data_IF_399330162723
#
_entry.id   IF_399330162723
#
_cell.length_a   1.000
_cell.length_b   1.000
_cell.length_c   1.000
_cell.angle_alpha   90.00
_cell.angle_beta   90.00
_cell.angle_gamma   90.00
#
_symmetry.space_group_name_H-M   'P 1'
#
loop_
_entity.id
_entity.type
_entity.pdbx_description
1 polymer ?
#
# COMPACT_ATOMS: atom_id res chain seq x y z
N UNK A 1 28.59 22.95 -12.47
CA UNK A 1 29.15 20.97 -13.17
C UNK A 1 28.22 20.06 -13.09
N UNK A 2 27.74 19.84 -14.53
CA UNK A 2 26.56 18.99 -14.57
C UNK A 2 27.08 17.19 -14.36
N UNK A 3 27.07 17.03 -12.64
CA UNK A 3 26.95 15.37 -12.82
C UNK A 3 26.10 14.31 -13.59
N UNK A 4 26.56 14.36 -14.73
CA UNK A 4 26.09 13.61 -15.62
C UNK A 4 26.36 12.32 -14.87
N UNK A 5 25.25 10.74 -14.16
CA UNK A 5 25.06 10.05 -13.85
C UNK A 5 26.37 9.19 -14.87
N UNK A 6 26.81 8.29 -14.21
CA UNK A 6 27.16 7.15 -14.75
C UNK A 6 26.78 6.35 -15.78
N UNK A 7 27.33 6.19 -16.91
CA UNK A 7 26.66 4.45 -17.39
C UNK A 7 26.65 3.15 -16.80
N UNK A 8 25.51 3.00 -16.37
CA UNK A 8 24.93 1.52 -15.16
C UNK A 8 25.93 0.46 -15.90
N UNK A 9 26.05 0.40 -17.46
CA UNK A 9 26.78 -0.66 -17.87
C UNK A 9 28.07 -0.78 -17.77
N UNK A 10 28.71 -0.14 -17.95
CA UNK A 10 29.97 -0.03 -18.16
C UNK A 10 31.14 1.12 -17.02
N UNK A 11 30.09 1.83 -16.18
CA UNK A 11 30.56 2.90 -15.37
C UNK A 11 31.84 3.57 -16.06
N UNK A 12 32.77 3.74 -16.88
CA UNK A 12 33.96 4.48 -17.51
C UNK A 12 33.53 5.52 -17.88
N UNK A 13 31.84 5.95 -18.35
CA UNK A 13 31.73 7.56 -18.86
C UNK A 13 30.90 7.66 -18.49
N UNK A 14 30.40 9.01 -18.24
CA UNK A 14 28.86 10.06 -18.09
C UNK A 14 27.43 9.54 -19.22
N UNK A 15 26.40 9.34 -18.53
CA UNK A 15 25.64 8.68 -19.15
C UNK A 15 25.26 9.45 -20.15
N UNK A 16 24.40 9.24 -21.76
CA UNK A 16 24.16 10.36 -22.21
C UNK A 16 22.86 9.41 -22.99
N UNK A 17 22.19 8.41 -23.02
CA UNK A 17 21.22 7.79 -22.80
C UNK A 17 20.14 7.04 -22.30
N UNK A 18 19.06 6.68 -22.54
CA UNK A 18 18.43 5.96 -21.53
C UNK A 18 17.05 4.89 -21.98
N UNK A 19 17.75 3.46 -21.74
CA UNK A 19 16.40 2.69 -21.90
C UNK A 19 15.02 2.41 -21.89
N UNK A 20 14.41 2.14 -22.96
CA UNK A 20 12.89 2.32 -22.86
C UNK A 20 12.47 1.38 -22.45
N UNK A 21 13.00 -0.06 -21.78
CA UNK A 21 12.34 -1.17 -21.32
C UNK A 21 12.58 -1.02 -19.99
N UNK A 22 14.19 -1.17 -19.44
CA UNK A 22 14.31 -0.90 -17.97
C UNK A 22 14.67 0.19 -17.48
N UNK A 23 14.72 1.18 -18.18
CA UNK A 23 15.11 2.91 -17.66
C UNK A 23 16.49 3.11 -17.41
N UNK A 24 17.22 1.99 -17.35
CA UNK A 24 19.12 2.53 -17.00
C UNK A 24 19.89 3.11 -18.32
N UNK A 25 20.71 3.85 -17.74
CA UNK A 25 21.74 5.06 -17.95
C UNK A 25 22.46 4.16 -18.50
N UNK A 26 22.81 4.23 -20.30
CA UNK A 26 24.28 4.38 -20.88
C UNK A 26 24.71 5.25 -21.40
N UNK A 27 26.18 5.33 -21.55
CA UNK A 27 26.98 6.37 -22.33
C UNK A 27 26.86 6.05 -23.86
N UNK A 28 26.61 4.66 -24.21
CA UNK A 28 26.37 4.41 -26.18
C UNK A 28 26.07 3.26 -26.59
N UNK A 29 25.86 3.17 -27.35
CA UNK A 29 25.14 2.08 -28.20
C UNK A 29 25.92 0.66 -28.11
N UNK A 30 26.77 0.76 -27.82
CA UNK A 30 27.55 -0.70 -27.18
C UNK A 30 27.43 -1.19 -26.34
N UNK A 31 27.08 -0.08 -25.13
CA UNK A 31 26.44 -0.44 -23.63
C UNK A 31 25.17 -0.77 -23.83
N UNK A 32 24.57 -0.15 -24.98
CA UNK A 32 22.83 -0.72 -25.29
C UNK A 32 22.59 -2.22 -25.46
N UNK A 33 23.51 -2.55 -26.67
CA UNK A 33 23.84 -3.99 -27.20
C UNK A 33 24.52 -5.06 -26.10
N UNK A 34 24.83 -4.37 -25.24
CA UNK A 34 25.38 -5.08 -24.05
C UNK A 34 24.84 -5.66 -23.11
N UNK A 35 23.97 -4.58 -22.62
CA UNK A 35 22.65 -4.57 -21.85
C UNK A 35 21.50 -5.26 -22.28
N UNK A 36 20.88 -5.12 -23.79
CA UNK A 36 20.00 -5.46 -24.26
C UNK A 36 20.37 -7.54 -24.60
N UNK A 37 21.52 -7.87 -24.54
CA UNK A 37 22.01 -8.72 -24.53
C UNK A 37 22.07 -9.80 -23.35
N UNK A 38 22.29 -9.42 -22.83
CA UNK A 38 21.69 -9.48 -20.95
C UNK A 38 20.49 -9.76 -21.02
N UNK A 39 20.43 -10.92 -20.28
CA UNK A 39 18.98 -10.68 -20.21
C UNK A 39 18.54 -10.11 -18.64
N UNK A 40 18.89 -8.81 -18.43
CA UNK A 40 18.86 -8.06 -17.41
C UNK A 40 17.79 -7.12 -17.49
N UNK A 41 17.83 -6.85 -19.31
CA UNK A 41 16.63 -5.90 -19.51
C UNK A 41 15.39 -6.35 -19.35
N UNK A 42 15.18 -6.19 -17.95
CA UNK A 42 13.72 -6.48 -17.75
C UNK A 42 12.78 -5.19 -17.21
N UNK A 43 11.96 -5.07 -17.84
CA UNK A 43 11.06 -3.76 -17.34
C UNK A 43 10.36 -4.22 -15.63
N UNK A 44 10.87 -2.94 -15.17
CA UNK A 44 10.73 -3.00 -14.21
C UNK A 44 9.25 -2.88 -13.54
N UNK A 45 9.01 -4.96 -13.07
CA UNK A 45 7.54 -4.90 -12.19
C UNK A 45 7.09 -3.28 -11.65
N UNK A 46 5.90 -3.00 -11.72
CA UNK A 46 5.87 -2.29 -10.62
C UNK A 46 5.70 -2.49 -8.97
N UNK A 47 6.80 -2.11 -8.72
CA UNK A 47 6.97 -2.73 -7.31
C UNK A 47 5.50 -2.30 -6.66
N UNK A 48 5.04 -3.42 -6.46
CA UNK A 48 3.89 -3.40 -5.11
C UNK A 48 4.64 -2.61 -3.73
N UNK A 49 4.77 -1.09 -3.43
CA UNK A 49 4.47 -0.43 -2.88
C UNK A 49 4.38 -1.14 -1.49
N UNK A 50 5.10 -1.99 -0.94
CA UNK A 50 5.03 -2.67 0.26
C UNK A 50 4.88 -1.17 1.31
N UNK A 51 3.48 -0.67 1.26
CA UNK A 51 2.57 0.04 2.14
C UNK A 51 3.96 -0.21 3.89
N UNK A 52 4.40 0.91 3.73
CA UNK A 52 5.15 0.83 5.71
C UNK A 52 4.16 0.05 6.91
N UNK A 53 5.13 -0.80 7.37
CA UNK A 53 4.02 -1.42 8.62
C UNK A 53 3.72 -0.05 8.93
N UNK A 54 2.62 0.02 9.27
CA UNK A 54 1.50 0.33 10.25
C UNK A 54 2.20 0.60 11.41
N UNK A 55 3.32 1.79 11.76
CA UNK A 55 3.70 2.07 12.63
C UNK A 55 2.21 2.54 13.71
N UNK A 56 1.59 1.57 14.51
CA UNK A 56 1.17 1.77 15.46
C UNK A 56 1.45 3.23 16.63
N UNK A 57 0.92 4.60 15.95
CA UNK A 57 0.93 5.59 16.01
C UNK A 57 -0.04 5.50 17.04
N UNK A 58 0.85 5.41 18.83
CA UNK A 58 -0.33 5.70 20.00
C UNK A 58 -0.99 6.87 19.92
N UNK A 59 -2.33 6.58 19.62
CA UNK A 59 -3.23 7.98 19.87
C UNK A 59 -3.03 8.83 21.07
N UNK A 60 -2.95 10.11 20.34
CA UNK A 60 -2.11 11.15 21.35
C UNK A 60 -3.36 11.74 22.30
N UNK A 61 -4.41 11.48 22.24
CA UNK A 61 -5.81 11.48 22.98
C UNK A 61 -6.71 10.52 23.08
N UNK A 62 -6.60 9.77 24.07
CA UNK A 62 -8.07 8.31 24.46
C UNK A 62 -8.74 9.00 24.82
N UNK A 63 -9.72 9.09 24.49
CA UNK A 63 -11.37 9.63 24.67
C UNK A 63 -12.18 8.02 24.73
N UNK A 64 -13.10 8.13 25.42
CA UNK A 64 -13.90 7.29 25.76
C UNK A 64 -14.58 6.48 24.81
N UNK A 65 -14.60 7.44 23.54
CA UNK A 65 -14.90 6.64 22.20
C UNK A 65 -13.83 5.68 21.55
N UNK A 66 -12.67 6.21 22.26
CA UNK A 66 -11.23 5.24 21.70
C UNK A 66 -11.45 3.92 21.67
N UNK A 67 -11.37 2.92 21.02
CA UNK A 67 -11.06 1.52 21.72
C UNK A 67 -10.24 0.73 21.52
N UNK A 68 -10.24 0.41 22.39
CA UNK A 68 -8.41 -0.53 23.08
C UNK A 68 -7.71 -1.12 21.87
N UNK A 69 -6.51 -1.40 22.17
CA UNK A 69 -6.09 -2.48 21.01
C UNK A 69 -6.10 -3.53 21.29
N UNK A 70 -6.37 -3.95 23.03
CA UNK A 70 -6.39 -5.36 23.44
C UNK A 70 -7.79 -5.54 22.68
N UNK A 71 -9.27 -5.28 22.67
CA UNK A 71 -10.21 -5.25 22.14
C UNK A 71 -10.56 -5.12 20.30
N UNK A 72 -9.41 -4.52 20.23
CA UNK A 72 -9.14 -4.52 18.81
C UNK A 72 -8.40 -5.78 18.07
N UNK A 73 -7.82 -6.40 19.08
CA UNK A 73 -6.92 -8.11 19.04
C UNK A 73 -7.75 -9.24 18.33
N UNK A 74 -9.38 -8.70 19.28
CA UNK A 74 -10.39 -9.84 19.17
C UNK A 74 -11.07 -9.97 17.69
N UNK A 75 -10.92 -8.84 17.52
CA UNK A 75 -11.92 -8.58 16.01
C UNK A 75 -11.12 -9.64 14.90
N UNK A 76 -9.26 -9.67 15.35
CA UNK A 76 -8.95 -10.92 14.05
C UNK A 76 -9.17 -12.07 14.35
N UNK A 77 -9.68 -12.31 15.65
CA UNK A 77 -10.31 -13.99 15.87
C UNK A 77 -11.68 -14.53 15.79
N UNK A 78 -12.58 -13.20 15.39
CA UNK A 78 -14.23 -13.41 15.18
C UNK A 78 -14.02 -13.90 13.62
N UNK A 79 -14.79 -14.81 13.40
CA UNK A 79 -14.93 -15.65 12.16
C UNK A 79 -16.09 -14.59 11.19
N UNK A 80 -16.68 -14.33 12.13
CA UNK A 80 -17.74 -12.71 11.12
C UNK A 80 -16.83 -11.68 10.42
N UNK A 81 -16.26 -11.10 11.19
CA UNK A 81 -15.59 -10.21 10.49
C UNK A 81 -14.39 -10.65 9.86
N UNK A 82 -13.79 -11.97 9.81
CA UNK A 82 -13.13 -12.49 8.83
C UNK A 82 -13.40 -12.90 7.60
N UNK A 83 -14.35 -13.17 7.62
CA UNK A 83 -15.45 -13.67 6.54
C UNK A 83 -15.88 -12.80 5.33
N UNK A 84 -16.30 -11.29 6.49
CA UNK A 84 -16.58 -10.09 5.77
C UNK A 84 -15.20 -9.52 5.11
N UNK A 85 -14.25 -9.74 5.82
CA UNK A 85 -12.65 -9.35 4.64
C UNK A 85 -12.43 -10.17 3.86
N UNK A 86 -13.01 -11.48 3.49
CA UNK A 86 -12.88 -12.26 2.51
C UNK A 86 -13.17 -11.63 1.07
N UNK A 87 -14.22 -10.45 1.24
CA UNK A 87 -14.52 -9.46 0.04
C UNK A 87 -13.55 -8.35 -0.33
N UNK A 88 -12.97 -8.66 -1.60
CA UNK A 88 -12.07 -7.73 -2.18
C UNK A 88 -12.49 -6.32 -1.93
N UNK A 89 -14.05 -6.18 -2.57
CA UNK A 89 -14.49 -4.61 -2.74
C UNK A 89 -14.82 -3.54 -1.08
N UNK A 90 -14.56 -4.19 -0.06
CA UNK A 90 -15.05 -4.42 1.48
C UNK A 90 -13.51 -4.20 1.58
N UNK A 91 -12.53 -4.74 1.57
CA UNK A 91 -11.47 -4.31 1.51
C UNK A 91 -10.63 -3.22 0.81
N UNK A 92 -11.25 -3.06 -0.52
CA UNK A 92 -10.56 -1.62 -0.96
C UNK A 92 -11.27 -0.35 -0.18
N UNK A 93 -12.35 -0.67 0.28
CA UNK A 93 -13.05 0.33 0.90
C UNK A 93 -12.79 0.83 2.10
N UNK A 94 -11.80 -0.20 2.96
CA UNK A 94 -11.56 0.15 3.83
C UNK A 94 -10.07 1.02 3.83
N UNK A 95 -9.28 0.57 2.82
CA UNK A 95 -8.36 1.36 2.05
C UNK A 95 -8.36 2.47 1.59
N UNK A 96 -9.42 2.86 0.73
CA UNK A 96 -9.88 3.98 0.26
C UNK A 96 -10.33 4.91 1.64
N UNK A 97 -10.66 4.62 3.12
CA UNK A 97 -10.94 5.43 4.03
C UNK A 97 -9.86 5.52 4.34
N UNK A 98 -9.25 4.48 5.07
CA UNK A 98 -8.24 5.13 5.53
C UNK A 98 -6.98 5.85 5.02
N UNK A 99 -7.07 6.20 3.80
CA UNK A 99 -6.47 7.01 2.79
C UNK A 99 -6.81 8.60 2.33
N UNK A 100 -8.40 8.15 2.92
CA UNK A 100 -9.08 9.98 2.38
C UNK A 100 -8.40 10.22 3.61
N UNK A 101 -8.74 12.25 2.87
CA UNK A 101 -8.51 13.15 3.85
C UNK A 101 -10.28 13.67 4.47
N UNK A 102 -11.34 12.78 4.12
CA UNK A 102 -12.40 13.21 4.70
C UNK A 102 -13.34 12.20 5.33
N UNK A 103 -12.59 11.32 5.92
CA UNK A 103 -13.13 10.16 6.62
C UNK A 103 -14.76 10.11 7.15
N UNK A 104 -14.91 11.15 7.48
CA UNK A 104 -16.56 11.39 8.07
C UNK A 104 -17.40 11.33 6.93
N UNK A 105 -17.20 12.12 5.49
CA UNK A 105 -18.16 12.04 4.63
C UNK A 105 -18.28 10.60 3.96
N UNK A 106 -16.76 10.17 3.94
CA UNK A 106 -17.03 8.39 3.27
C UNK A 106 -16.86 7.25 4.16
N UNK A 107 -17.18 7.92 5.39
CA UNK A 107 -18.19 6.76 6.34
C UNK A 107 -19.44 6.91 6.12
N UNK A 108 -19.83 8.27 6.23
CA UNK A 108 -21.62 8.14 5.58
C UNK A 108 -21.86 7.51 4.19
N UNK A 109 -20.91 7.57 3.30
CA UNK A 109 -21.31 7.16 2.04
C UNK A 109 -20.61 5.82 1.96
N UNK A 110 -20.28 5.05 3.05
CA UNK A 110 -20.04 3.35 3.14
C UNK A 110 -20.68 3.24 3.74
N UNK A 111 -21.38 3.45 4.84
CA UNK A 111 -22.86 3.04 5.46
C UNK A 111 -24.32 3.20 4.94
N UNK A 112 -23.90 3.28 3.22
CA UNK A 112 -25.07 2.67 2.61
C UNK A 112 -24.96 1.98 1.63
N UNK A 113 -23.38 1.39 2.23
CA UNK A 113 -23.18 -0.13 1.25
C UNK A 113 -23.60 -1.25 2.44
N UNK A 114 -24.32 -2.23 1.91
CA UNK A 114 -24.79 -3.34 2.89
C UNK A 114 -23.56 -4.48 3.44
N UNK A 115 -22.47 -4.44 2.85
CA UNK A 115 -21.12 -4.84 2.95
C UNK A 115 -20.74 -4.14 4.43
N UNK A 116 -20.83 -3.15 4.04
CA UNK A 116 -19.37 -2.33 5.21
C UNK A 116 -20.65 -2.37 6.22
N UNK A 117 -22.10 -2.22 6.40
CA UNK A 117 -23.12 -2.40 7.24
C UNK A 117 -22.47 -3.75 7.74
N UNK A 118 -23.26 -4.23 7.51
CA UNK A 118 -22.57 -5.98 7.86
C UNK A 118 -21.34 -5.95 8.87
N UNK A 119 -20.31 -5.58 7.90
CA UNK A 119 -19.12 -5.47 8.54
C UNK A 119 -18.83 -4.57 10.10
N UNK A 120 -19.09 -3.23 9.66
CA UNK A 120 -19.54 -2.37 11.24
C UNK A 120 -20.22 -3.13 11.96
N UNK A 121 -21.07 -3.33 11.84
CA UNK A 121 -22.05 -4.56 13.07
C UNK A 121 -21.47 -5.64 13.24
N UNK A 122 -21.08 -6.27 13.34
CA UNK A 122 -19.62 -7.92 13.43
C UNK A 122 -18.88 -6.69 14.29
N UNK A 123 -18.13 -6.15 13.98
CA UNK A 123 -16.68 -5.33 14.85
C UNK A 123 -17.57 -4.68 15.68
N UNK A 124 -18.46 -3.89 15.86
CA UNK A 124 -18.93 -3.33 16.90
C UNK A 124 -20.13 -4.40 18.00
N UNK A 125 -20.52 -5.35 17.61
CA UNK A 125 -20.67 -6.54 18.24
C UNK A 125 -19.50 -7.38 19.12
N UNK A 126 -18.28 -7.65 18.63
CA UNK A 126 -17.50 -7.80 18.92
C UNK A 126 -16.77 -7.26 20.04
N UNK A 127 -16.90 -5.80 20.01
CA UNK A 127 -16.17 -4.57 20.77
C UNK A 127 -16.97 -4.21 22.00
N UNK A 128 -18.34 -4.18 21.57
CA UNK A 128 -19.09 -4.27 22.76
C UNK A 128 -20.12 -5.03 23.79
N UNK A 129 -19.71 -6.16 23.38
CA UNK A 129 -20.15 -7.70 23.85
C UNK A 129 -19.55 -8.31 25.26
N UNK A 130 -18.47 -7.69 26.12
CA UNK A 130 -18.30 -7.03 26.88
C UNK A 130 -18.38 -5.95 27.75
N UNK A 131 -20.34 -6.04 28.24
CA UNK A 131 -20.71 -5.01 29.20
C UNK A 131 -21.79 -5.97 29.72
#
# INVERSE_FOLDING_TARGET
MALGEACEVCKKSASKYKCPVCLIKFCCVACFKTHKSSETCVKPEPVVEQKPPVEEQPYEFETEDTVKPEKLNLLRDDPDVRKDLENSHLRKMLEELNLTRNPDVFIEQAMKEPLFEEFVTHCLQVVEDEN
#
